data_IF_109125076819
#
_entry.id   IF_109125076819
#
_cell.length_a   1.000
_cell.length_b   1.000
_cell.length_c   1.000
_cell.angle_alpha   90.00
_cell.angle_beta   90.00
_cell.angle_gamma   90.00
#
_symmetry.space_group_name_H-M   'P 1'
#
loop_
_entity.id
_entity.type
_entity.pdbx_description
1 polymer ?
#
# COMPACT_ATOMS: atom_id res chain seq x y z
N UNK A 1 -56.89 13.88 14.66
CA UNK A 1 -55.34 13.52 15.60
C UNK A 1 -54.51 14.31 14.50
N UNK A 2 -54.72 16.20 14.63
CA UNK A 2 -53.65 16.56 13.23
C UNK A 2 -52.97 18.11 14.05
N UNK A 3 -53.85 18.63 15.86
CA UNK A 3 -53.90 19.56 16.73
C UNK A 3 -53.08 19.34 17.85
N UNK A 4 -52.38 18.14 17.55
CA UNK A 4 -51.31 17.77 19.16
C UNK A 4 -49.84 18.04 18.65
N UNK A 5 -49.71 17.92 17.23
CA UNK A 5 -48.02 18.17 17.01
C UNK A 5 -47.80 19.12 16.64
N UNK A 6 -48.47 20.40 16.88
CA UNK A 6 -48.23 21.53 16.46
C UNK A 6 -47.68 22.78 17.60
N UNK A 7 -47.94 21.89 18.95
CA UNK A 7 -47.67 22.59 19.87
C UNK A 7 -46.20 22.74 20.68
N UNK A 8 -45.36 21.47 19.91
CA UNK A 8 -44.07 21.89 20.48
C UNK A 8 -42.71 22.40 19.41
N UNK A 9 -43.20 22.67 18.70
CA UNK A 9 -42.70 23.47 17.26
C UNK A 9 -42.80 25.12 17.75
N UNK A 10 -43.31 25.50 18.40
CA UNK A 10 -43.71 27.21 18.70
C UNK A 10 -43.46 27.59 20.00
N UNK A 11 -42.40 26.79 21.18
CA UNK A 11 -42.09 27.16 22.16
C UNK A 11 -40.43 27.56 21.91
N UNK A 12 -39.91 28.57 21.13
CA UNK A 12 -38.70 28.93 21.04
C UNK A 12 -38.72 30.02 20.00
N UNK A 13 -39.63 30.99 20.85
CA UNK A 13 -39.63 32.27 20.07
C UNK A 13 -40.08 33.45 20.78
N UNK A 14 -39.55 34.76 21.13
CA UNK A 14 -39.48 35.89 21.84
C UNK A 14 -39.48 35.76 23.68
N UNK A 15 -38.78 36.75 24.10
CA UNK A 15 -37.96 37.48 23.76
C UNK A 15 -37.38 38.31 24.61
N UNK A 16 -36.04 38.84 24.50
CA UNK A 16 -35.47 39.72 24.94
C UNK A 16 -35.62 40.12 26.49
N UNK A 17 -33.53 40.46 26.90
CA UNK A 17 -34.02 41.55 28.17
C UNK A 17 -32.04 41.68 27.76
N UNK A 18 -31.96 43.01 27.54
CA UNK A 18 -31.29 43.89 27.28
C UNK A 18 -30.26 44.41 28.12
N UNK A 19 -28.75 44.13 28.10
CA UNK A 19 -28.00 44.44 29.11
C UNK A 19 -26.43 44.74 27.85
N UNK A 20 -26.25 46.14 28.08
CA UNK A 20 -25.15 46.38 27.33
C UNK A 20 -23.77 46.12 27.32
N UNK A 21 -22.69 45.46 26.20
CA UNK A 21 -21.35 45.49 26.40
C UNK A 21 -21.45 44.64 25.25
N UNK A 22 -20.20 45.38 24.14
CA UNK A 22 -20.38 44.41 23.12
C UNK A 22 -19.88 43.29 22.77
N UNK A 23 -20.17 42.25 22.62
CA UNK A 23 -20.32 41.13 21.21
C UNK A 23 -21.68 40.46 20.48
N UNK A 24 -21.56 40.95 19.10
CA UNK A 24 -22.05 40.43 18.98
C UNK A 24 -22.08 38.69 18.64
N UNK A 25 -22.64 37.96 19.42
CA UNK A 25 -22.60 36.70 19.19
C UNK A 25 -23.32 36.15 18.23
N UNK A 26 -22.90 35.85 16.89
CA UNK A 26 -24.01 35.22 15.93
C UNK A 26 -24.91 34.22 16.67
N UNK A 27 -26.20 33.75 16.24
CA UNK A 27 -27.36 33.20 16.86
C UNK A 27 -26.35 31.90 16.75
N UNK A 28 -25.61 31.42 15.58
CA UNK A 28 -25.44 30.49 15.95
C UNK A 28 -23.96 29.56 16.66
N UNK A 29 -23.16 30.52 17.25
CA UNK A 29 -22.59 30.15 17.93
C UNK A 29 -23.54 30.03 19.67
N UNK A 30 -24.22 30.48 19.69
CA UNK A 30 -25.02 30.14 21.09
C UNK A 30 -26.44 28.98 20.78
N UNK A 31 -25.92 28.70 19.64
CA UNK A 31 -27.28 27.40 19.47
C UNK A 31 -26.11 26.11 18.97
N UNK A 32 -24.57 26.21 18.84
CA UNK A 32 -23.29 25.10 18.89
C UNK A 32 -23.56 25.23 20.65
N UNK A 33 -23.22 26.08 21.29
CA UNK A 33 -23.08 25.67 22.88
C UNK A 33 -24.12 24.90 23.11
N UNK A 34 -25.38 24.82 22.95
CA UNK A 34 -26.65 24.02 23.06
C UNK A 34 -26.28 22.60 23.27
N UNK A 35 -26.08 22.70 21.55
CA UNK A 35 -26.04 21.07 20.88
C UNK A 35 -24.88 20.57 21.61
N UNK A 36 -23.86 21.68 22.45
CA UNK A 36 -22.57 20.88 22.85
C UNK A 36 -22.46 20.64 24.16
N UNK A 37 -23.98 21.48 25.04
CA UNK A 37 -24.23 20.63 25.96
C UNK A 37 -25.07 19.54 26.04
N UNK A 38 -26.02 19.35 25.17
CA UNK A 38 -26.89 18.08 24.73
C UNK A 38 -25.70 16.94 24.49
N UNK A 39 -24.65 17.22 23.68
CA UNK A 39 -23.29 15.76 23.32
C UNK A 39 -23.02 15.33 24.56
N UNK A 40 -22.58 16.06 25.79
CA UNK A 40 -21.70 15.92 26.58
C UNK A 40 -22.46 14.97 27.67
N UNK A 41 -24.39 15.62 28.01
CA UNK A 41 -24.80 15.27 28.43
C UNK A 41 -25.00 13.28 28.10
N UNK A 42 -25.37 13.05 26.71
CA UNK A 42 -25.48 12.23 26.12
C UNK A 42 -24.30 11.10 26.17
N UNK A 43 -22.76 11.72 26.16
CA UNK A 43 -21.68 11.08 26.47
C UNK A 43 -21.66 10.99 28.10
N UNK A 44 -22.52 11.32 28.88
CA UNK A 44 -22.20 11.32 30.12
C UNK A 44 -23.48 9.53 30.32
N UNK A 45 -24.28 9.54 29.56
CA UNK A 45 -25.26 8.63 29.52
C UNK A 45 -24.75 7.40 29.14
N UNK A 46 -23.32 7.31 28.25
CA UNK A 46 -23.28 6.01 27.96
C UNK A 46 -23.53 6.28 26.02
N UNK A 47 -24.15 6.85 25.36
CA UNK A 47 -24.61 6.99 24.24
C UNK A 47 -23.33 7.87 23.52
N UNK A 48 -22.50 6.97 23.07
CA UNK A 48 -21.21 7.90 23.02
C UNK A 48 -21.75 8.15 20.93
N UNK A 49 -22.39 7.42 20.44
CA UNK A 49 -22.75 7.85 18.92
C UNK A 49 -23.45 9.08 19.00
N UNK A 50 -24.24 9.19 19.84
CA UNK A 50 -25.38 10.02 19.77
C UNK A 50 -24.92 11.31 20.76
N UNK A 51 -23.79 11.12 20.98
CA UNK A 51 -23.24 12.68 21.79
C UNK A 51 -22.27 12.63 20.40
N UNK A 52 -21.62 12.01 19.60
CA UNK A 52 -21.22 12.37 18.70
C UNK A 52 -21.40 12.89 17.55
N UNK A 53 -23.09 12.51 17.03
CA UNK A 53 -23.78 13.35 15.87
C UNK A 53 -24.02 14.48 16.80
N UNK A 54 -24.56 14.95 18.11
CA UNK A 54 -24.75 16.33 18.74
C UNK A 54 -23.55 17.16 18.74
N UNK A 55 -21.87 16.97 18.99
CA UNK A 55 -21.05 17.45 18.70
C UNK A 55 -20.90 17.89 17.67
N UNK A 56 -21.30 16.89 16.47
CA UNK A 56 -21.00 17.56 14.78
C UNK A 56 -21.87 18.77 14.55
N UNK A 57 -23.21 18.20 15.42
CA UNK A 57 -24.33 19.76 15.07
C UNK A 57 -23.96 20.65 15.83
N UNK A 58 -23.01 20.25 17.03
CA UNK A 58 -22.37 22.03 17.64
C UNK A 58 -21.38 22.22 16.86
N UNK A 59 -20.30 21.63 15.73
CA UNK A 59 -19.61 22.04 14.69
C UNK A 59 -20.38 23.39 13.59
N UNK A 60 -21.35 22.28 13.03
CA UNK A 60 -22.01 23.17 12.45
C UNK A 60 -22.28 24.54 12.35
N UNK A 61 -23.08 24.83 13.40
CA UNK A 61 -23.46 25.71 14.01
C UNK A 61 -22.43 26.97 14.56
N UNK A 62 -21.24 26.32 14.52
CA UNK A 62 -20.34 27.31 15.11
C UNK A 62 -19.80 28.26 13.77
N UNK A 63 -19.71 29.46 13.99
CA UNK A 63 -19.24 29.87 14.06
C UNK A 63 -17.64 30.39 13.80
N UNK A 64 -17.17 30.57 15.19
CA UNK A 64 -16.08 30.39 16.05
C UNK A 64 -15.01 29.26 15.62
N UNK A 65 -13.98 29.31 15.14
CA UNK A 65 -12.92 28.11 14.66
C UNK A 65 -12.70 27.69 16.29
N UNK A 66 -12.84 28.04 17.52
CA UNK A 66 -12.34 27.42 18.66
C UNK A 66 -13.36 26.74 18.66
N UNK A 67 -14.45 26.92 18.79
CA UNK A 67 -16.01 26.06 18.95
C UNK A 67 -15.81 24.73 17.70
N UNK A 68 -15.56 25.15 16.65
CA UNK A 68 -15.38 24.29 15.63
C UNK A 68 -14.60 23.11 16.12
N UNK A 69 -13.14 23.30 16.40
CA UNK A 69 -12.07 22.43 16.66
C UNK A 69 -12.62 21.31 17.91
N UNK A 70 -13.18 22.48 18.77
CA UNK A 70 -13.46 21.31 20.02
C UNK A 70 -14.16 20.43 19.53
N UNK A 71 -15.66 20.75 19.05
CA UNK A 71 -16.72 20.13 18.44
C UNK A 71 -16.24 19.31 18.12
N UNK A 72 -15.34 19.13 16.97
CA UNK A 72 -14.29 18.03 16.00
C UNK A 72 -13.97 17.01 17.24
N UNK A 73 -12.70 17.56 18.37
CA UNK A 73 -12.18 16.86 18.87
C UNK A 73 -12.99 16.10 20.01
N UNK A 74 -14.32 16.49 20.48
CA UNK A 74 -15.34 15.72 21.15
C UNK A 74 -15.47 14.48 20.26
N UNK A 75 -16.18 14.81 19.53
CA UNK A 75 -16.61 13.87 18.40
C UNK A 75 -16.08 12.88 18.04
N UNK A 76 -14.58 13.09 17.55
CA UNK A 76 -13.47 11.79 17.36
C UNK A 76 -13.61 11.58 18.90
N UNK A 77 -13.36 11.78 20.12
CA UNK A 77 -13.33 11.13 21.19
C UNK A 77 -14.68 10.10 21.38
N UNK A 78 -15.40 11.06 21.11
CA UNK A 78 -17.00 9.79 21.16
C UNK A 78 -16.49 8.98 20.44
N UNK A 79 -16.23 8.83 19.02
CA UNK A 79 -16.78 7.79 17.90
C UNK A 79 -15.72 6.53 18.46
N UNK A 80 -14.26 7.22 18.81
CA UNK A 80 -13.43 6.11 19.42
C UNK A 80 -14.34 5.05 20.43
N UNK A 81 -14.52 5.83 21.89
CA UNK A 81 -15.55 4.99 22.81
C UNK A 81 -16.50 4.44 22.07
N UNK A 82 -17.37 4.99 20.97
CA UNK A 82 -18.23 4.15 19.99
C UNK A 82 -18.29 2.88 19.48
N UNK A 83 -16.52 2.63 19.47
CA UNK A 83 -15.66 1.80 18.46
C UNK A 83 -16.24 2.27 17.05
N UNK A 84 -16.33 3.45 16.27
CA UNK A 84 -16.30 3.53 15.04
C UNK A 84 -15.15 3.84 14.70
N UNK A 85 -14.43 3.42 14.15
CA UNK A 85 -12.95 3.63 13.80
C UNK A 85 -12.93 4.98 12.10
N UNK A 86 -13.88 4.39 11.54
CA UNK A 86 -14.34 5.35 10.12
C UNK A 86 -14.47 6.74 10.49
N UNK A 87 -15.33 6.34 11.62
CA UNK A 87 -16.11 7.65 11.97
C UNK A 87 -15.00 8.39 12.88
N UNK A 88 -14.43 7.86 13.49
CA UNK A 88 -13.69 8.82 14.14
C UNK A 88 -11.86 9.35 13.41
N UNK A 89 -11.55 8.62 12.28
CA UNK A 89 -10.60 8.84 11.16
C UNK A 89 -11.23 10.00 10.61
N UNK A 90 -12.51 9.99 10.13
CA UNK A 90 -13.11 11.12 9.56
C UNK A 90 -13.31 12.06 9.63
N UNK A 91 -13.03 12.32 11.57
CA UNK A 91 -13.19 13.95 12.08
C UNK A 91 -11.53 13.66 12.55
N UNK A 92 -10.70 13.41 12.63
CA UNK A 92 -9.22 13.54 12.18
C UNK A 92 -8.81 13.99 11.49
N UNK A 93 -9.31 13.65 10.38
CA UNK A 93 -9.04 14.26 8.83
C UNK A 93 -9.37 15.94 8.83
N UNK A 94 -11.06 16.41 9.22
CA UNK A 94 -11.18 16.98 9.18
C UNK A 94 -10.53 18.31 9.91
N UNK A 95 -9.98 17.42 10.92
CA UNK A 95 -8.87 18.72 12.31
C UNK A 95 -7.52 18.71 11.48
N UNK A 96 -7.05 17.82 10.91
CA UNK A 96 -5.67 18.34 10.13
C UNK A 96 -5.84 18.66 9.02
N UNK A 97 -6.98 18.87 7.80
CA UNK A 97 -6.95 19.75 6.85
C UNK A 97 -7.81 21.05 7.11
N UNK A 98 -8.63 21.42 8.10
CA UNK A 98 -8.99 22.68 7.91
C UNK A 98 -8.12 23.35 9.25
N UNK A 99 -7.94 22.81 10.10
CA UNK A 99 -7.58 23.24 11.91
C UNK A 99 -5.75 22.74 12.26
N UNK A 100 -4.73 22.76 11.30
CA UNK A 100 -3.66 21.85 11.74
C UNK A 100 -2.80 22.59 12.37
N UNK A 101 -2.96 23.87 12.53
CA UNK A 101 -2.23 24.84 13.70
C UNK A 101 -2.99 24.94 15.15
N UNK A 102 -4.02 24.62 15.47
CA UNK A 102 -4.46 24.44 16.54
C UNK A 102 -5.11 23.18 17.30
N UNK A 103 -4.75 22.25 17.03
CA UNK A 103 -4.62 20.44 17.02
C UNK A 103 -3.10 19.99 17.61
N UNK A 104 -2.25 19.29 18.07
CA UNK A 104 -1.26 18.22 18.66
C UNK A 104 -1.42 17.64 17.30
N UNK A 105 -0.66 18.36 15.76
CA UNK A 105 -0.83 17.52 14.25
C UNK A 105 -0.27 16.04 14.52
N UNK A 106 1.60 15.89 15.29
CA UNK A 106 1.68 14.78 15.20
C UNK A 106 0.63 13.40 16.14
N UNK A 107 0.49 13.94 17.05
CA UNK A 107 -0.69 12.83 17.75
C UNK A 107 -1.68 12.71 17.13
N UNK A 108 -2.39 14.02 16.19
CA UNK A 108 -3.78 13.75 15.36
C UNK A 108 -3.27 12.53 14.04
N UNK A 109 -2.17 12.92 13.57
CA UNK A 109 -1.44 12.22 12.57
C UNK A 109 -1.37 10.66 12.49
N UNK A 110 -0.75 10.34 13.99
CA UNK A 110 -0.07 9.24 14.58
C UNK A 110 -1.66 8.51 15.15
N UNK A 111 -2.79 9.32 15.62
CA UNK A 111 -3.79 8.04 15.69
C UNK A 111 -4.59 8.07 14.31
N UNK A 112 -4.62 8.45 13.24
CA UNK A 112 -5.04 8.12 12.00
C UNK A 112 -3.96 6.59 11.22
N UNK A 113 -2.73 6.74 11.93
CA UNK A 113 -1.90 5.58 11.65
C UNK A 113 -2.44 4.43 12.58
N UNK A 114 -2.36 4.92 13.53
CA UNK A 114 -2.90 3.64 14.29
C UNK A 114 -4.70 2.84 13.23
N UNK A 115 -5.31 3.84 13.35
CA UNK A 115 -6.74 3.10 12.50
C UNK A 115 -6.74 2.68 11.34
N UNK A 116 -5.63 3.12 10.97
CA UNK A 116 -5.23 2.91 9.47
C UNK A 116 -4.63 1.33 9.32
N UNK A 117 -3.73 1.22 10.32
CA UNK A 117 -3.38 -0.32 10.95
C UNK A 117 -4.21 -1.30 11.36
N UNK A 118 -5.49 -0.63 11.83
CA UNK A 118 -6.18 -1.38 12.54
C UNK A 118 -7.16 -2.14 10.72
N UNK A 119 -7.51 -0.64 10.04
CA UNK A 119 -8.09 -1.60 8.95
C UNK A 119 -7.49 -2.35 8.68
N UNK A 120 -6.09 -2.42 8.30
CA UNK A 120 -5.24 -3.28 7.14
C UNK A 120 -5.10 -4.52 8.13
N UNK A 121 -5.42 -4.65 8.98
CA UNK A 121 -5.43 -5.78 10.16
C UNK A 121 -6.68 -6.92 10.07
N UNK A 122 -7.43 -6.20 9.01
CA UNK A 122 -8.71 -6.64 8.88
C UNK A 122 -10.02 -6.02 9.83
N UNK A 123 -9.72 -5.43 10.41
CA UNK A 123 -11.13 -4.40 11.16
C UNK A 123 -11.97 -3.94 9.99
N UNK A 124 -12.97 -4.45 10.63
CA UNK A 124 -14.16 -3.49 9.54
C UNK A 124 -15.02 -3.09 10.67
N UNK A 125 -15.24 -1.88 10.12
CA UNK A 125 -16.93 -1.31 11.29
C UNK A 125 -17.93 -1.88 10.99
N UNK A 126 -18.98 -1.41 11.33
CA UNK A 126 -20.61 -1.72 10.95
C UNK A 126 -20.71 -0.77 9.77
N UNK A 127 -21.28 -1.36 8.57
CA UNK A 127 -21.88 -0.68 7.96
C UNK A 127 -23.29 0.12 8.44
N UNK A 128 -23.75 -1.20 9.23
CA UNK A 128 -25.44 -0.48 9.59
C UNK A 128 -25.43 -0.50 11.30
N UNK A 129 -25.65 0.57 11.90
CA UNK A 129 -25.53 0.53 13.28
C UNK A 129 -26.52 -0.25 13.98
N UNK A 130 -27.68 -1.00 13.34
CA UNK A 130 -28.50 -2.10 13.92
C UNK A 130 -28.08 -2.81 13.54
N UNK A 131 -27.38 -3.74 13.07
CA UNK A 131 -26.80 -4.68 12.09
C UNK A 131 -25.34 -4.71 12.25
N UNK A 132 -24.73 -5.34 13.11
CA UNK A 132 -23.53 -5.62 13.56
C UNK A 132 -22.21 -6.35 12.89
N UNK A 133 -23.20 -7.07 12.17
CA UNK A 133 -23.01 -7.98 11.34
C UNK A 133 -22.49 -8.07 9.97
N UNK A 134 -23.64 -6.90 9.37
CA UNK A 134 -22.71 -6.50 7.87
C UNK A 134 -21.77 -5.76 8.09
N UNK A 135 -20.70 -5.88 7.53
CA UNK A 135 -19.62 -5.28 7.54
C UNK A 135 -19.73 -4.21 6.52
N UNK A 136 -18.62 -2.48 6.36
CA UNK A 136 -18.72 -1.75 5.84
C UNK A 136 -17.34 -2.85 5.29
N UNK A 137 -16.88 -1.66 3.63
CA UNK A 137 -15.76 -2.25 2.92
C UNK A 137 -14.64 -2.06 3.29
N UNK A 138 -13.60 -2.70 3.30
CA UNK A 138 -12.10 -2.50 3.17
C UNK A 138 -11.77 -0.76 2.94
N UNK A 139 -11.30 -0.52 3.98
CA UNK A 139 -10.89 1.15 4.49
C UNK A 139 -9.32 1.05 4.12
N UNK A 140 -8.53 0.17 4.43
CA UNK A 140 -7.14 -0.19 4.10
C UNK A 140 -6.15 1.15 3.58
N UNK A 141 -7.19 0.63 1.99
CA UNK A 141 -6.06 2.02 1.08
C UNK A 141 -6.07 3.52 1.60
N UNK A 142 -7.68 3.72 1.26
CA UNK A 142 -7.87 4.89 1.48
C UNK A 142 -7.22 5.89 3.01
N UNK A 143 -7.47 4.90 3.78
CA UNK A 143 -6.65 5.43 5.32
C UNK A 143 -5.38 5.30 5.14
N UNK A 144 -4.72 4.55 4.51
CA UNK A 144 -3.27 4.81 4.15
C UNK A 144 -3.04 5.65 3.17
N UNK A 145 -3.75 6.20 1.74
CA UNK A 145 -3.40 7.44 1.68
C UNK A 145 -3.42 8.60 1.54
N UNK A 146 -4.55 8.70 2.80
CA UNK A 146 -4.95 10.05 4.03
C UNK A 146 -4.02 9.93 5.14
N UNK A 147 -2.94 9.20 5.17
CA UNK A 147 -2.01 9.19 6.19
C UNK A 147 -0.97 9.71 5.93
N UNK A 148 -0.27 9.28 4.68
CA UNK A 148 0.79 9.63 4.07
C UNK A 148 1.21 10.83 3.11
N UNK A 149 -0.22 10.97 2.73
CA UNK A 149 -0.51 12.43 2.43
C UNK A 149 -0.16 13.63 3.54
N UNK A 150 -0.47 13.75 5.24
CA UNK A 150 -0.36 14.29 6.00
C UNK A 150 0.84 14.42 6.58
N UNK A 151 1.90 13.56 6.43
CA UNK A 151 2.88 13.07 7.22
C UNK A 151 3.69 12.23 6.20
N UNK A 152 4.35 12.28 5.08
CA UNK A 152 5.00 11.47 4.26
C UNK A 152 6.58 11.59 5.00
N UNK A 153 7.23 12.09 5.55
CA UNK A 153 8.42 11.83 5.97
C UNK A 153 8.02 11.64 7.54
N UNK A 154 7.00 10.49 7.93
CA UNK A 154 7.08 10.19 9.47
C UNK A 154 8.19 8.86 9.76
N UNK A 155 8.16 8.44 10.93
CA UNK A 155 9.23 7.41 10.76
C UNK A 155 9.07 5.98 10.34
N UNK A 156 7.15 5.96 10.65
CA UNK A 156 6.34 4.63 9.87
C UNK A 156 6.33 4.77 8.55
N UNK A 157 6.66 5.76 8.00
CA UNK A 157 6.03 5.94 6.75
C UNK A 157 6.75 5.04 5.31
N UNK A 158 7.82 4.54 5.59
CA UNK A 158 8.58 3.74 4.82
C UNK A 158 7.63 2.19 4.80
N UNK A 159 7.66 1.95 6.09
CA UNK A 159 6.49 0.85 6.84
C UNK A 159 5.18 0.61 5.64
N UNK A 160 4.64 2.07 6.22
CA UNK A 160 3.20 1.91 5.57
C UNK A 160 3.30 2.18 4.01
N UNK A 161 4.35 3.02 3.39
CA UNK A 161 4.11 2.64 2.09
C UNK A 161 4.44 1.33 1.13
N UNK A 162 5.10 0.65 1.94
CA UNK A 162 5.47 -0.96 1.52
C UNK A 162 4.15 -1.44 1.82
N UNK A 163 3.39 -1.49 2.79
CA UNK A 163 2.02 -2.03 2.90
C UNK A 163 1.40 -1.43 2.14
N UNK A 164 1.35 -0.08 1.65
CA UNK A 164 0.20 0.55 0.55
C UNK A 164 0.76 -0.44 -0.78
N UNK A 165 1.51 -0.39 -1.12
CA UNK A 165 2.06 -0.83 -2.61
C UNK A 165 1.55 -2.42 -2.66
N UNK A 166 1.37 -2.90 -1.90
CA UNK A 166 0.54 -4.43 -1.67
C UNK A 166 -0.88 -4.28 -1.55
N UNK A 167 -1.68 -3.52 -1.30
CA UNK A 167 -2.18 -3.46 -1.12
C UNK A 167 -3.05 -2.36 -2.68
N UNK A 168 -2.16 -2.38 -3.57
CA UNK A 168 -2.33 -1.63 -4.67
C UNK A 168 -2.22 -2.71 -5.61
N UNK A 169 -1.25 -3.89 -5.46
CA UNK A 169 -0.93 -5.08 -6.32
C UNK A 169 -2.09 -6.01 -5.92
N UNK A 170 -2.43 -5.95 -4.76
CA UNK A 170 -4.04 -6.59 -4.47
C UNK A 170 -5.27 -6.16 -5.29
N UNK A 171 -5.46 -5.12 -5.22
CA UNK A 171 -6.38 -4.21 -5.96
C UNK A 171 -6.00 -4.54 -7.65
N UNK A 172 -5.20 -5.03 -7.75
CA UNK A 172 -4.90 -4.45 -9.29
C UNK A 172 -4.25 -3.34 -10.08
N UNK A 173 -4.52 -2.36 -8.70
CA UNK A 173 -3.51 -1.20 -9.39
C UNK A 173 -2.17 -1.17 -9.60
N UNK A 174 -1.77 -1.85 -10.13
CA UNK A 174 -0.28 -2.15 -10.70
C UNK A 174 0.49 -0.90 -10.88
N UNK A 175 0.06 -0.05 -11.80
CA UNK A 175 0.88 1.71 -11.97
C UNK A 175 0.74 2.33 -10.66
N UNK A 176 -0.08 2.34 -9.57
CA UNK A 176 0.17 3.08 -8.18
C UNK A 176 0.87 2.39 -7.74
N UNK A 177 1.11 0.83 -7.35
CA UNK A 177 1.88 -0.06 -7.00
C UNK A 177 3.73 0.23 -7.18
N UNK A 178 3.76 0.05 -8.31
CA UNK A 178 5.07 0.60 -9.26
C UNK A 178 5.42 2.52 -8.82
N UNK A 179 4.75 3.31 -8.80
CA UNK A 179 5.23 4.22 -8.20
C UNK A 179 5.33 4.30 -6.79
N UNK A 180 4.49 3.62 -5.78
CA UNK A 180 5.37 3.48 -4.20
C UNK A 180 6.26 3.01 -3.94
N UNK A 181 6.09 1.46 -5.11
CA UNK A 181 7.84 1.38 -4.66
C UNK A 181 8.70 2.29 -5.31
N UNK A 182 8.87 2.76 -6.16
CA UNK A 182 9.77 3.82 -6.57
C UNK A 182 10.20 4.91 -5.59
N UNK A 183 9.28 5.22 -4.61
CA UNK A 183 8.72 6.71 -3.99
C UNK A 183 9.60 6.02 -3.03
N UNK A 184 9.52 4.48 -2.21
CA UNK A 184 10.47 4.36 -1.01
C UNK A 184 11.94 4.20 -1.04
N UNK A 185 12.21 3.64 -2.13
CA UNK A 185 13.98 3.65 -3.09
C UNK A 185 14.27 5.11 -3.15
N UNK A 186 13.54 6.37 -3.37
CA UNK A 186 13.87 7.53 -3.83
C UNK A 186 13.74 8.43 -2.23
N UNK A 187 12.82 8.02 -1.51
CA UNK A 187 12.23 9.19 -0.39
C UNK A 187 13.37 8.37 0.97
N UNK A 188 13.47 7.24 0.87
CA UNK A 188 13.75 6.66 2.38
C UNK A 188 15.06 5.81 1.80
N UNK A 189 16.32 6.06 1.21
CA UNK A 189 17.15 5.44 0.93
C UNK A 189 18.30 4.26 1.89
N UNK A 190 17.79 4.81 2.77
CA UNK A 190 18.57 4.33 4.43
C UNK A 190 17.71 3.30 5.00
N UNK A 191 16.19 3.37 4.65
CA UNK A 191 15.39 2.46 5.30
C UNK A 191 15.37 0.87 4.67
N UNK A 192 15.01 0.27 6.09
CA UNK A 192 15.12 -1.16 6.02
C UNK A 192 14.18 -1.87 4.70
N UNK A 193 12.65 -0.60 4.80
CA UNK A 193 11.81 -1.38 3.55
C UNK A 193 12.39 -1.30 1.96
N UNK A 194 13.91 -0.84 2.02
CA UNK A 194 14.22 -0.29 0.72
C UNK A 194 14.37 -1.37 -0.20
N UNK A 195 15.12 -2.16 0.53
CA UNK A 195 15.03 -3.50 0.26
C UNK A 195 14.14 -4.45 -0.37
N UNK A 196 13.17 -4.28 0.27
CA UNK A 196 11.31 -4.74 0.02
C UNK A 196 11.24 -4.61 -1.36
N UNK A 197 11.22 -2.90 -1.20
CA UNK A 197 10.83 -2.37 -2.05
C UNK A 197 11.33 -2.51 -3.56
N UNK A 198 12.92 -2.44 -3.28
CA UNK A 198 13.09 -2.68 -5.05
C UNK A 198 12.89 -4.43 -5.45
N UNK A 199 12.92 -5.53 -4.73
CA UNK A 199 12.44 -6.74 -4.87
C UNK A 199 10.90 -6.77 -5.52
N UNK A 200 10.21 -5.90 -5.09
CA UNK A 200 8.91 -5.68 -5.32
C UNK A 200 8.70 -5.16 -6.65
N UNK A 201 9.95 -4.13 -7.02
CA UNK A 201 9.26 -3.46 -7.85
C UNK A 201 10.32 -4.03 -8.88
N UNK A 202 11.21 -4.77 -8.76
CA UNK A 202 11.65 -5.86 -9.88
C UNK A 202 11.17 -7.00 -10.70
N UNK A 203 10.05 -7.66 -9.40
CA UNK A 203 9.04 -8.24 -9.38
C UNK A 203 8.00 -7.75 -10.51
N UNK A 204 7.57 -7.00 -10.24
CA UNK A 204 6.37 -6.30 -11.29
C UNK A 204 6.78 -5.74 -12.80
N UNK A 205 7.89 -5.39 -12.17
CA UNK A 205 8.74 -5.18 -13.94
C UNK A 205 9.09 -6.08 -14.72
N UNK A 206 9.21 -7.60 -14.22
CA UNK A 206 9.63 -8.41 -15.32
C UNK A 206 8.11 -9.29 -15.64
N UNK A 207 7.35 -9.27 -14.26
CA UNK A 207 5.81 -9.54 -14.44
C UNK A 207 5.51 -8.91 -16.09
N UNK A 208 5.23 -7.56 -15.84
CA UNK A 208 4.86 -6.85 -17.11
C UNK A 208 5.69 -7.30 -18.19
N UNK A 209 7.01 -7.20 -18.27
CA UNK A 209 8.13 -7.81 -19.28
C UNK A 209 6.96 -9.02 -20.08
N UNK A 210 7.33 -10.29 -18.95
CA UNK A 210 6.59 -10.89 -19.56
C UNK A 210 4.95 -11.40 -20.07
N UNK A 211 3.95 -10.11 -19.58
CA UNK A 211 2.97 -10.34 -20.63
C UNK A 211 3.03 -9.73 -22.02
N UNK A 212 4.09 -8.96 -22.06
CA UNK A 212 4.14 -7.89 -23.31
C UNK A 212 4.39 -6.62 -23.23
N UNK A 213 5.95 -6.30 -23.55
CA UNK A 213 6.54 -4.95 -23.38
C UNK A 213 6.61 -4.06 -24.30
N UNK A 214 6.13 -4.22 -25.48
CA UNK A 214 5.97 -3.08 -26.33
C UNK A 214 7.57 -2.75 -27.02
N UNK A 215 7.82 -1.54 -27.00
CA UNK A 215 9.29 -1.22 -26.43
C UNK A 215 10.11 -1.82 -25.69
N UNK A 216 9.83 -2.52 -25.07
CA UNK A 216 11.26 -3.06 -24.48
C UNK A 216 11.90 -2.27 -22.89
N UNK A 217 10.62 -0.95 -22.34
CA UNK A 217 11.15 -0.56 -21.65
C UNK A 217 11.29 -0.84 -19.87
N UNK A 218 10.07 -2.13 -19.72
CA UNK A 218 9.96 -2.59 -18.87
C UNK A 218 11.13 -3.81 -18.41
N UNK A 219 11.69 -4.74 -19.14
CA UNK A 219 12.48 -5.45 -19.36
C UNK A 219 13.82 -4.78 -19.02
N UNK A 220 13.81 -3.64 -19.44
CA UNK A 220 15.46 -3.15 -19.32
C UNK A 220 15.35 -2.73 -18.26
N UNK A 221 14.39 -2.13 -17.63
CA UNK A 221 14.23 -1.44 -16.21
C UNK A 221 14.19 -2.80 -15.10
N UNK A 222 13.92 -3.82 -15.61
CA UNK A 222 13.85 -5.06 -14.54
C UNK A 222 15.57 -5.46 -14.86
N UNK A 223 15.81 -5.97 -15.64
CA UNK A 223 17.17 -5.84 -15.78
C UNK A 223 18.34 -5.12 -15.04
N UNK A 224 18.10 -3.60 -15.18
CA UNK A 224 19.16 -2.38 -14.23
C UNK A 224 18.42 -3.18 -12.64
N UNK A 225 17.17 -3.01 -12.35
CA UNK A 225 16.78 -3.64 -10.85
C UNK A 225 17.49 -4.47 -10.25
N UNK A 226 17.42 -5.58 -10.95
CA UNK A 226 17.79 -6.98 -10.84
C UNK A 226 19.39 -7.13 -10.67
N UNK A 227 20.22 -6.25 -11.32
CA UNK A 227 21.44 -6.20 -11.70
C UNK A 227 22.06 -5.66 -10.07
N UNK A 228 21.40 -4.06 -9.50
CA UNK A 228 21.72 -3.93 -8.88
C UNK A 228 21.05 -4.71 -7.80
N UNK A 229 19.86 -5.30 -6.94
CA UNK A 229 20.11 -6.22 -6.63
C UNK A 229 20.88 -7.23 -5.98
N UNK A 230 21.12 -7.75 -7.42
CA UNK A 230 22.17 -9.09 -7.19
C UNK A 230 23.86 -8.32 -6.33
N UNK A 231 24.00 -6.90 -7.08
CA UNK A 231 25.36 -5.83 -6.66
C UNK A 231 25.41 -5.92 -5.17
N UNK A 232 24.13 -5.18 -4.72
CA UNK A 232 23.50 -4.85 -2.96
C UNK A 232 23.17 -5.56 -2.50
N UNK A 233 22.89 -6.70 -2.52
CA UNK A 233 22.41 -7.31 -1.81
C UNK A 233 22.88 -8.97 -1.99
N UNK A 234 24.50 -9.23 -2.26
CA UNK A 234 24.86 -10.91 -2.43
C UNK A 234 24.60 -11.91 -2.03
N UNK A 235 24.30 -11.44 -0.80
CA UNK A 235 24.37 -13.11 0.38
C UNK A 235 22.94 -12.96 1.06
N UNK A 236 21.85 -12.48 0.25
CA UNK A 236 20.87 -12.13 0.88
C UNK A 236 19.96 -13.63 0.00
N UNK A 237 19.16 -14.04 0.72
CA UNK A 237 18.21 -15.75 0.61
C UNK A 237 17.27 -15.15 -0.80
N UNK A 238 17.25 -14.62 -1.33
CA UNK A 238 16.22 -13.96 -2.49
C UNK A 238 17.23 -13.40 -3.90
N UNK A 239 18.18 -13.31 -3.54
CA UNK A 239 19.44 -12.60 -4.53
C UNK A 239 19.51 -14.48 -5.48
N UNK A 240 19.36 -15.46 -5.35
CA UNK A 240 18.69 -16.76 -6.55
C UNK A 240 17.37 -16.23 -7.05
N UNK A 241 16.73 -16.03 -6.39
CA UNK A 241 15.42 -15.63 -7.36
C UNK A 241 15.46 -14.51 -8.34
N UNK A 242 16.83 -13.14 -8.00
CA UNK A 242 16.77 -12.35 -8.88
C UNK A 242 17.83 -12.60 -9.44
N UNK A 243 19.11 -13.43 -9.95
CA UNK A 243 19.70 -14.54 -10.75
C UNK A 243 18.87 -15.09 -11.52
N UNK A 244 17.91 -15.64 -11.05
CA UNK A 244 17.34 -16.60 -12.45
C UNK A 244 16.40 -15.67 -13.59
N UNK A 245 15.79 -14.60 -12.43
CA UNK A 245 14.98 -13.26 -13.16
C UNK A 245 15.71 -12.79 -14.07
N UNK A 246 16.85 -12.37 -13.97
CA UNK A 246 17.78 -11.66 -14.69
C UNK A 246 18.05 -12.04 -15.85
N UNK A 247 18.24 -13.88 -15.76
CA UNK A 247 17.74 -14.60 -17.21
C UNK A 247 17.04 -14.36 -17.77
N UNK A 248 15.78 -14.54 -17.20
CA UNK A 248 14.27 -14.10 -17.86
C UNK A 248 14.46 -13.05 -18.51
N UNK A 249 14.69 -11.83 -18.13
CA UNK A 249 14.71 -10.66 -18.40
C UNK A 249 15.33 -10.30 -19.91
N UNK A 250 17.09 -11.28 -19.54
CA UNK A 250 17.88 -11.20 -20.73
C UNK A 250 17.16 -11.80 -22.25
N UNK A 251 16.83 -13.49 -21.78
CA UNK A 251 15.65 -14.02 -22.69
C UNK A 251 14.58 -13.05 -23.43
N UNK A 252 13.87 -12.61 -22.84
CA UNK A 252 13.15 -11.72 -22.78
C UNK A 252 13.45 -10.16 -24.41
N UNK A 253 14.81 -10.19 -23.92
CA UNK A 253 15.14 -8.64 -24.96
C UNK A 253 16.21 -10.01 -25.88
N UNK A 254 16.63 -10.75 -25.31
CA UNK A 254 17.13 -11.72 -27.27
C UNK A 254 15.97 -11.80 -27.63
N UNK A 255 15.01 -12.65 -27.26
CA UNK A 255 13.64 -13.11 -28.08
C UNK A 255 13.44 -11.63 -28.92
N UNK A 256 13.08 -11.01 -28.18
CA UNK A 256 13.05 -8.94 -29.10
C UNK A 256 13.84 -8.96 -29.80
N UNK A 257 14.89 -9.16 -29.89
CA UNK A 257 16.38 -8.79 -31.11
C UNK A 257 16.18 -9.53 -32.05
N UNK A 258 15.75 -11.28 -32.02
CA UNK A 258 16.03 -12.00 -32.69
C UNK A 258 14.42 -11.49 -33.75
N UNK A 259 13.29 -11.48 -32.95
CA UNK A 259 12.19 -10.76 -33.82
C UNK A 259 11.82 -10.06 -34.65
N UNK A 260 12.85 -8.61 -34.21
CA UNK A 260 13.42 -7.63 -35.27
C UNK A 260 13.85 -8.11 -36.42
N UNK A 261 14.76 -8.87 -35.98
CA UNK A 261 16.13 -9.17 -37.05
C UNK A 261 15.47 -10.26 -38.15
N UNK A 262 14.13 -11.29 -37.83
CA UNK A 262 13.60 -11.84 -38.40
C UNK A 262 12.38 -11.13 -39.26
N UNK A 263 12.02 -9.80 -38.46
CA UNK A 263 11.00 -8.76 -39.53
C UNK A 263 12.08 -8.65 -40.81
N UNK A 264 13.08 -7.77 -40.49
CA UNK A 264 13.67 -7.49 -41.37
C UNK A 264 14.22 -8.38 -42.64
N UNK A 265 14.59 -9.08 -42.53
CA UNK A 265 14.67 -10.53 -43.10
C UNK A 265 13.59 -10.46 -44.04
N UNK A 266 12.61 -11.10 -43.23
CA UNK A 266 11.30 -11.34 -44.23
C UNK A 266 10.83 -9.88 -45.07
N UNK A 267 11.62 -9.06 -45.14
CA UNK A 267 11.53 -7.88 -45.58
C UNK A 267 12.56 -7.28 -46.98
N UNK A 268 13.37 -8.84 -47.29
CA UNK A 268 14.25 -8.37 -47.65
C UNK A 268 15.69 -7.34 -47.52
N UNK A 269 15.77 -7.01 -46.21
CA UNK A 269 16.77 -6.15 -45.86
C UNK A 269 17.50 -6.86 -45.14
N UNK A 270 18.17 -7.72 -45.27
CA UNK A 270 19.14 -8.71 -44.66
C UNK A 270 20.60 -7.65 -43.60
N UNK A 271 21.06 -6.20 -44.75
CA UNK A 271 22.19 -5.78 -43.70
C UNK A 271 21.72 -5.19 -42.55
N UNK A 272 20.35 -4.68 -42.21
CA UNK A 272 19.80 -4.46 -41.08
C UNK A 272 19.30 -6.07 -40.07
N UNK A 273 18.57 -7.09 -40.62
CA UNK A 273 19.03 -8.31 -40.08
C UNK A 273 20.04 -8.08 -39.30
N UNK A 274 21.43 -8.49 -39.78
CA UNK A 274 22.80 -8.96 -39.90
C UNK A 274 23.06 -7.81 -38.02
N UNK A 275 22.65 -6.33 -38.68
CA UNK A 275 22.67 -6.00 -37.25
C UNK A 275 22.13 -5.96 -35.91
N UNK A 276 21.21 -6.51 -36.30
CA UNK A 276 20.27 -6.87 -34.70
C UNK A 276 20.82 -8.31 -34.15
N UNK A 277 21.17 -9.40 -35.19
CA UNK A 277 21.42 -10.66 -34.87
C UNK A 277 22.89 -10.75 -34.26
N UNK A 278 23.42 -9.33 -34.93
CA UNK A 278 24.90 -9.33 -34.03
C UNK A 278 25.20 -8.81 -33.05
N UNK A 279 23.85 -7.68 -32.55
CA UNK A 279 23.85 -7.43 -31.01
C UNK A 279 23.26 -7.80 -30.21
N UNK A 280 22.13 -8.96 -30.48
CA UNK A 280 21.66 -9.86 -30.00
C UNK A 280 23.14 -10.49 -29.47
N UNK A 281 23.94 -11.48 -30.40
CA UNK A 281 24.84 -12.52 -29.46
C UNK A 281 26.20 -12.08 -28.95
N UNK A 282 26.49 -10.59 -29.36
CA UNK A 282 27.24 -9.72 -28.57
C UNK A 282 26.99 -9.17 -27.54
N UNK A 283 25.89 -9.30 -27.23
CA UNK A 283 24.66 -8.66 -25.66
C UNK A 283 24.68 -9.79 -24.99
N UNK A 284 23.96 -10.77 -25.65
CA UNK A 284 23.30 -12.42 -24.53
C UNK A 284 24.41 -13.29 -25.44
N UNK A 285 25.27 -13.33 -25.12
CA UNK A 285 26.51 -14.48 -25.93
C UNK A 285 25.91 -15.62 -24.90
N UNK A 286 25.52 -15.65 -23.71
CA UNK A 286 25.41 -17.43 -23.20
C UNK A 286 24.14 -17.79 -23.48
N UNK A 287 23.23 -16.85 -23.74
CA UNK A 287 21.46 -17.03 -24.14
C UNK A 287 21.42 -18.06 -25.58
N UNK A 288 20.93 -19.22 -25.29
CA UNK A 288 20.41 -20.05 -26.43
C UNK A 288 19.72 -19.23 -27.89
N UNK A 289 19.10 -18.29 -27.31
CA UNK A 289 18.66 -17.24 -28.48
C UNK A 289 19.56 -16.73 -29.43
N UNK A 290 20.60 -17.11 -28.98
CA UNK A 290 22.03 -16.47 -29.68
C UNK A 290 22.38 -17.50 -30.88
N UNK A 291 21.90 -18.95 -30.65
CA UNK A 291 22.69 -19.80 -31.11
C UNK A 291 21.48 -19.71 -32.49
N UNK A 292 19.72 -19.31 -32.38
CA UNK A 292 19.05 -19.30 -33.71
C UNK A 292 19.39 -18.18 -34.49
N UNK A 293 20.10 -17.16 -34.07
CA UNK A 293 20.70 -15.90 -34.01
C UNK A 293 21.83 -16.58 -35.23
N UNK A 294 22.78 -16.97 -34.51
CA UNK A 294 24.16 -17.27 -35.50
C UNK A 294 23.58 -17.96 -36.88
N UNK A 295 22.64 -19.37 -36.55
CA UNK A 295 22.03 -20.36 -37.30
C UNK A 295 21.73 -19.48 -38.67
N UNK A 296 20.45 -18.37 -38.37
CA UNK A 296 19.70 -17.21 -38.93
C UNK A 296 21.23 -16.27 -39.70
N UNK A 297 22.22 -15.27 -38.93
CA UNK A 297 23.48 -15.32 -39.97
C UNK A 297 24.27 -15.83 -40.72
N UNK A 298 24.47 -16.69 -40.88
CA UNK A 298 25.11 -18.10 -41.03
C UNK A 298 24.23 -18.12 -42.89
N UNK A 299 22.77 -18.30 -42.46
CA UNK A 299 22.10 -18.14 -43.71
C UNK A 299 22.32 -17.14 -44.30
N UNK A 300 22.04 -16.07 -43.97
CA UNK A 300 22.22 -14.97 -44.74
C UNK A 300 23.56 -14.44 -45.52
N UNK A 301 24.87 -15.30 -44.69
CA UNK A 301 26.09 -14.17 -44.99
C UNK A 301 27.12 -15.52 -44.71
N UNK A 302 27.10 -16.50 -45.81
CA UNK A 302 27.82 -17.78 -45.98
C UNK A 302 29.55 -17.25 -45.45
N UNK A 303 29.75 -16.83 -45.10
CA UNK A 303 31.24 -15.82 -44.98
C UNK A 303 31.70 -16.15 -43.22
N UNK A 304 30.27 -15.90 -42.59
CA UNK A 304 30.26 -16.11 -41.31
C UNK A 304 30.35 -17.22 -40.83
N UNK A 305 31.41 -17.23 -39.47
CA UNK A 305 31.21 -18.49 -38.56
C UNK A 305 30.78 -18.46 -37.54
N UNK A 306 29.85 -19.40 -37.07
CA UNK A 306 29.27 -19.50 -36.15
C UNK A 306 30.40 -19.90 -34.60
N UNK A 307 29.84 -19.43 -33.66
CA UNK A 307 31.37 -19.31 -32.56
C UNK A 307 30.72 -20.76 -31.66
N UNK A 308 31.57 -21.73 -31.55
CA UNK A 308 31.45 -22.83 -30.68
C UNK A 308 30.64 -23.43 -29.24
N UNK A 309 30.51 -22.22 -29.10
CA UNK A 309 30.32 -21.89 -27.50
C UNK A 309 29.05 -23.04 -27.11
N UNK A 310 29.18 -23.80 -26.02
CA UNK A 310 28.05 -24.50 -25.79
C UNK A 310 26.90 -23.39 -24.71
N UNK A 311 25.71 -23.00 -25.08
CA UNK A 311 25.57 -22.06 -24.31
C UNK A 311 24.39 -22.74 -23.33
N UNK A 312 23.73 -22.65 -22.15
CA UNK A 312 23.17 -22.98 -21.16
C UNK A 312 21.75 -22.71 -21.01
N UNK A 313 20.85 -23.69 -21.47
CA UNK A 313 19.36 -23.93 -20.98
C UNK A 313 18.65 -22.93 -20.33
N UNK A 314 18.10 -22.29 -21.23
CA UNK A 314 17.44 -21.14 -20.07
C UNK A 314 16.13 -22.20 -18.79
N UNK A 315 15.88 -21.79 -17.63
CA UNK A 315 15.53 -22.95 -17.24
C UNK A 315 13.93 -22.82 -17.32
N UNK A 316 13.34 -23.77 -17.85
CA UNK A 316 12.11 -23.97 -18.33
C UNK A 316 11.09 -24.29 -16.67
N UNK A 317 10.37 -23.08 -15.75
CA UNK A 317 10.07 -23.60 -14.99
C UNK A 317 8.24 -24.11 -15.36
N UNK A 318 8.01 -25.49 -15.13
CA UNK A 318 6.53 -25.88 -15.39
C UNK A 318 5.96 -25.53 -14.55
N UNK A 319 5.19 -24.43 -14.74
CA UNK A 319 3.65 -24.29 -14.42
C UNK A 319 2.49 -25.51 -13.80
N UNK A 320 2.61 -26.22 -12.92
CA UNK A 320 1.37 -27.01 -12.50
C UNK A 320 0.19 -25.94 -11.95
N UNK A 321 -0.99 -25.63 -12.69
CA UNK A 321 -2.01 -24.53 -12.28
C UNK A 321 -2.93 -25.98 -11.44
N UNK A 322 -2.77 -25.84 -10.21
CA UNK A 322 -3.72 -26.55 -9.25
C UNK A 322 -4.49 -25.34 -8.59
N UNK A 323 -6.15 -25.65 -8.32
CA UNK A 323 -6.94 -25.18 -7.42
C UNK A 323 -6.53 -24.67 -6.20
N UNK A 324 -6.84 -23.39 -5.80
CA UNK A 324 -6.39 -23.53 -4.57
C UNK A 324 -6.90 -23.92 -3.55
N UNK A 325 -6.35 -24.77 -2.64
CA UNK A 325 -7.83 -25.33 -1.75
C UNK A 325 -8.04 -24.16 -0.43
N UNK A 326 -8.90 -24.10 0.34
CA UNK A 326 -9.53 -23.50 1.16
C UNK A 326 -8.82 -23.79 2.53
N UNK A 327 -8.01 -22.48 2.94
CA UNK A 327 -7.38 -22.91 4.41
C UNK A 327 -7.76 -22.21 5.01
N UNK A 328 -8.20 -23.09 6.40
CA UNK A 328 -8.55 -22.42 7.63
C UNK A 328 -7.42 -22.62 8.62
N UNK A 329 -7.25 -21.51 8.74
CA UNK A 329 -5.92 -21.33 10.39
C UNK A 329 -4.63 -22.01 10.10
N UNK A 330 -3.88 -21.31 10.63
CA UNK A 330 -2.40 -21.53 11.52
C UNK A 330 -1.33 -22.53 11.25
N UNK A 331 -0.44 -22.55 10.55
CA UNK A 331 1.04 -23.49 11.01
C UNK A 331 2.06 -22.43 10.11
N UNK A 332 3.26 -22.44 11.19
CA UNK A 332 4.65 -21.26 10.65
C UNK A 332 5.00 -22.84 10.93
N UNK A 333 6.18 -22.55 9.72
CA UNK A 333 7.45 -23.39 8.77
C UNK A 333 7.98 -22.36 8.15
N UNK A 334 9.59 -21.96 8.17
CA UNK A 334 10.18 -22.14 6.93
C UNK A 334 10.99 -22.91 6.62
N UNK A 335 10.91 -23.17 5.46
CA UNK A 335 11.04 -24.72 5.05
C UNK A 335 12.29 -23.96 3.96
N UNK A 336 13.47 -24.26 3.48
CA UNK A 336 14.21 -24.57 2.33
C UNK A 336 13.28 -24.92 1.36
N UNK A 337 13.50 -24.34 -0.10
CA UNK A 337 12.68 -25.06 -1.31
C UNK A 337 11.32 -24.43 -1.42
N UNK A 338 10.84 -23.62 -0.83
CA UNK A 338 9.61 -23.08 -1.37
C UNK A 338 9.75 -22.29 -2.59
N UNK A 339 8.66 -22.41 -3.72
CA UNK A 339 9.17 -21.94 -4.89
C UNK A 339 7.73 -20.43 -5.04
N UNK A 340 8.38 -19.71 -4.20
CA UNK A 340 8.57 -18.36 -4.63
C UNK A 340 6.81 -17.77 -4.28
N UNK A 341 6.34 -18.10 -3.55
CA UNK A 341 5.09 -17.91 -3.24
C UNK A 341 4.82 -16.87 -2.08
N UNK A 342 5.38 -15.61 -1.56
CA UNK A 342 5.45 -14.72 -0.68
C UNK A 342 3.97 -13.48 -1.12
N UNK A 343 3.72 -12.76 -0.66
CA UNK A 343 3.77 -11.96 0.47
C UNK A 343 2.61 -12.02 1.74
N UNK A 344 2.82 -12.37 2.83
CA UNK A 344 1.51 -12.48 3.67
C UNK A 344 1.98 -10.79 4.53
N UNK A 345 0.99 -10.77 5.07
CA UNK A 345 0.82 -9.09 6.19
C UNK A 345 1.63 -9.21 7.50
N UNK A 346 2.56 -8.08 7.91
CA UNK A 346 3.38 -7.99 8.79
C UNK A 346 2.14 -7.38 10.13
N UNK A 347 2.06 -8.52 11.22
CA UNK A 347 1.03 -8.79 12.16
C UNK A 347 1.99 -8.71 13.51
N UNK A 348 2.57 -7.89 14.39
CA UNK A 348 3.26 -7.43 15.47
C UNK A 348 4.31 -8.62 15.73
N UNK A 349 5.92 -7.30 15.85
CA UNK A 349 7.01 -7.64 16.20
C UNK A 349 6.93 -7.96 17.84
N UNK A 350 5.92 -7.78 18.28
CA UNK A 350 6.18 -8.15 19.82
C UNK A 350 7.13 -7.51 20.41
N UNK A 351 7.58 -6.34 20.11
CA UNK A 351 8.45 -5.56 20.69
C UNK A 351 7.97 -4.56 22.28
N UNK A 352 7.54 -5.84 23.23
CA UNK A 352 6.96 -5.23 24.28
C UNK A 352 7.09 -6.50 25.49
N UNK A 353 8.27 -7.26 25.68
CA UNK A 353 8.49 -7.97 26.59
C UNK A 353 9.59 -8.72 26.99
N UNK A 354 10.72 -8.08 27.98
CA UNK A 354 11.32 -8.92 28.49
C UNK A 354 11.25 -10.46 28.61
N UNK A 355 12.03 -11.74 28.13
CA UNK A 355 11.94 -13.08 28.59
C UNK A 355 13.20 -13.10 28.90
N UNK A 356 12.84 -13.16 30.29
CA UNK A 356 13.92 -13.83 31.17
C UNK A 356 14.37 -15.35 30.77
N UNK A 357 15.29 -15.53 30.77
CA UNK A 357 15.99 -17.16 30.22
C UNK A 357 15.99 -17.87 31.55
N UNK A 358 14.95 -18.56 32.19
CA UNK A 358 15.39 -19.72 33.48
C UNK A 358 16.45 -20.53 32.23
N UNK A 359 17.62 -20.81 33.11
CA UNK A 359 18.38 -22.39 32.51
C UNK A 359 17.72 -23.55 33.46
N UNK A 360 17.43 -24.32 32.95
CA UNK A 360 17.17 -25.88 33.78
C UNK A 360 18.69 -26.17 33.09
N UNK A 361 18.82 -26.67 34.39
CA UNK A 361 19.98 -27.40 34.78
C UNK A 361 19.76 -29.32 34.47
N UNK A 362 20.41 -29.75 33.19
CA UNK A 362 21.40 -31.00 33.28
C UNK A 362 21.17 -32.35 34.53
N UNK A 363 19.63 -32.66 34.89
CA UNK A 363 20.29 -34.10 35.33
C UNK A 363 20.40 -35.21 34.71
N UNK A 364 21.65 -36.00 33.90
CA UNK A 364 22.62 -37.02 34.67
C UNK A 364 21.60 -38.56 34.10
N UNK A 365 21.96 -38.69 33.01
CA UNK A 365 21.67 -40.11 32.95
C UNK A 365 22.65 -41.38 33.62
N UNK A 366 21.84 -42.40 34.04
CA UNK A 366 22.58 -43.64 34.64
C UNK A 366 22.01 -44.61 33.33
#
# INVERSE_FOLDING_TARGET
>A
MQKLMDKRVKAIFLAAGVFSCGFVLSAGDAESRVAFDQATAQEKAGNYKGAAEDYLAAEHWADDPVLKVNALQHAATAYKKANLLYKEFERLESLLNAFPSSIDFAGTVQREYEIATLFYQGRRDPALSWMPWIKDKDRALETFEAVLKHAPFAKFAPEMRLRLGKLYIEENKIDEALRVFRDIIKMYPKSEEVKYAEFELANILIQKARRGDGDGTYVRQAQDALKKIIEKYPKDSEVGWAKENLAVAEEISAKRLYGIAKFYHRMDRDEAAQVYLNDLIRTYPENKVSDDAEDLLWKMNQDYKPTQIERKDNFIVQYTTEQMPLEKDKIMIVPENSNGKWMLPIEDLGLGGKIEVEKQKDEKGK
#
